data_IF_908605212509
#
_entry.id   IF_908605212509
#
_cell.length_a   1.000
_cell.length_b   1.000
_cell.length_c   1.000
_cell.angle_alpha   90.00
_cell.angle_beta   90.00
_cell.angle_gamma   90.00
#
_symmetry.space_group_name_H-M   'P 1'
#
loop_
_entity.id
_entity.type
_entity.pdbx_description
1 polymer ?
#
# COMPACT_ATOMS: atom_id res chain seq x y z
N UNK A 1 1.71 -10.55 -12.26
CA UNK A 1 2.93 -11.52 -11.08
C UNK A 1 2.03 -11.10 -9.43
N UNK A 2 1.54 -12.10 -9.01
CA UNK A 2 0.95 -12.20 -7.69
C UNK A 2 1.66 -11.57 -6.54
N UNK A 3 1.74 -10.61 -6.24
CA UNK A 3 2.80 -10.08 -5.49
C UNK A 3 1.93 -10.76 -4.11
N UNK A 4 3.09 -11.15 -2.91
CA UNK A 4 2.33 -11.78 -1.89
C UNK A 4 2.41 -10.57 -0.50
N UNK A 5 1.73 -9.46 -1.05
CA UNK A 5 1.15 -8.54 -0.43
C UNK A 5 1.41 -8.49 1.27
N UNK A 6 1.63 -10.20 2.15
CA UNK A 6 1.70 -10.23 3.32
C UNK A 6 2.05 -9.54 4.23
N UNK A 7 2.94 -8.67 4.02
CA UNK A 7 3.61 -7.66 4.90
C UNK A 7 3.99 -6.14 4.82
N UNK A 8 2.41 -6.43 4.02
CA UNK A 8 1.47 -4.50 4.05
C UNK A 8 0.63 -4.74 5.13
N UNK A 9 0.36 -3.41 5.52
CA UNK A 9 -1.41 -3.31 6.37
C UNK A 9 -2.38 -3.16 5.12
N UNK A 10 -3.56 -3.74 5.75
CA UNK A 10 -4.68 -3.66 5.23
C UNK A 10 -5.03 -2.36 3.88
N UNK A 11 -4.55 -1.41 4.13
CA UNK A 11 -4.88 -0.22 3.88
C UNK A 11 -4.01 -0.42 2.67
N UNK A 12 -2.52 0.07 2.94
CA UNK A 12 -1.79 -0.55 1.48
C UNK A 12 -1.97 -1.73 0.80
N UNK A 13 -2.44 -2.71 1.29
CA UNK A 13 -3.15 -3.39 0.22
C UNK A 13 -4.01 -3.20 -0.47
N UNK A 14 -4.95 -2.18 -0.04
CA UNK A 14 -6.01 -1.76 -0.53
C UNK A 14 -5.50 -1.23 -1.57
N UNK A 15 -4.88 -0.42 -1.57
CA UNK A 15 -3.87 0.99 -2.74
C UNK A 15 -3.17 0.05 -3.48
N UNK A 16 -2.58 -0.72 -3.14
CA UNK A 16 -1.64 -1.73 -3.91
C UNK A 16 -2.50 -2.37 -5.00
N UNK A 17 -3.81 -3.10 -4.47
CA UNK A 17 -4.70 -3.24 -5.34
C UNK A 17 -5.21 -2.92 -6.64
N UNK A 18 -5.66 -1.30 -5.83
CA UNK A 18 -6.50 -0.51 -7.07
C UNK A 18 -5.26 0.09 -7.84
N UNK A 19 -4.03 0.20 -7.41
CA UNK A 19 -3.16 0.45 -8.60
C UNK A 19 -2.18 -0.44 -9.18
N UNK A 20 -2.78 -1.76 -9.19
CA UNK A 20 -2.69 -3.26 -9.95
C UNK A 20 -3.76 -3.13 -10.99
N UNK A 21 -5.16 -3.09 -10.85
CA UNK A 21 -6.01 -2.88 -11.69
C UNK A 21 -5.73 -1.32 -12.75
N UNK A 22 -5.60 -0.26 -12.22
CA UNK A 22 -5.56 1.18 -12.99
C UNK A 22 -3.82 0.50 -13.89
N UNK A 23 -2.80 -0.11 -13.49
CA UNK A 23 -1.69 -0.21 -14.27
C UNK A 23 -2.00 -1.71 -15.31
N UNK A 24 -3.04 -2.50 -14.78
CA UNK A 24 -3.14 -3.22 -15.59
C UNK A 24 -4.27 -3.17 -16.70
N UNK A 25 -4.50 -1.95 -17.14
CA UNK A 25 -5.67 -1.16 -18.18
C UNK A 25 -5.12 -0.62 -19.13
N UNK A 26 -5.68 -1.42 -20.23
CA UNK A 26 -5.17 -0.52 -21.26
C UNK A 26 -5.34 0.59 -21.67
N UNK A 27 -6.57 1.36 -20.83
CA UNK A 27 -7.37 2.69 -20.78
C UNK A 27 -6.80 3.42 -19.93
N UNK A 28 -6.34 4.78 -20.28
CA UNK A 28 -5.81 5.79 -18.94
C UNK A 28 -6.79 6.56 -18.28
N UNK A 29 -8.11 6.22 -18.76
CA UNK A 29 -8.87 6.75 -17.66
C UNK A 29 -10.14 5.96 -17.49
N UNK A 30 -10.36 5.28 -16.25
CA UNK A 30 -11.97 4.53 -16.13
C UNK A 30 -12.53 4.94 -15.48
N UNK A 31 -13.48 4.36 -15.91
CA UNK A 31 -14.76 4.64 -14.84
C UNK A 31 -15.15 4.53 -13.42
N UNK A 32 -15.27 4.96 -12.56
CA UNK A 32 -15.31 4.43 -11.15
C UNK A 32 -16.23 3.11 -10.73
N UNK A 33 -17.43 3.19 -12.04
CA UNK A 33 -18.16 1.70 -11.78
C UNK A 33 -17.45 0.90 -12.33
N UNK A 34 -16.75 0.55 -13.15
CA UNK A 34 -16.38 -0.13 -13.47
C UNK A 34 -15.25 -0.48 -12.51
N UNK A 35 -14.54 0.07 -11.96
CA UNK A 35 -13.72 -0.57 -10.80
C UNK A 35 -14.46 -1.12 -9.41
N UNK A 36 -15.32 0.04 -9.45
CA UNK A 36 -16.70 -0.57 -8.26
C UNK A 36 -16.50 -2.18 -8.26
N UNK A 37 -16.86 -2.68 -9.38
CA UNK A 37 -17.46 -4.31 -10.08
C UNK A 37 -16.17 -4.81 -10.13
N UNK A 38 -15.00 -4.20 -10.73
CA UNK A 38 -13.85 -5.23 -10.63
C UNK A 38 -13.36 -5.39 -9.35
N UNK A 39 -13.30 -4.28 -8.27
CA UNK A 39 -12.65 -4.72 -7.11
C UNK A 39 -13.17 -5.26 -6.25
N UNK A 40 -14.82 -5.06 -5.98
CA UNK A 40 -15.88 -5.29 -5.30
C UNK A 40 -15.81 -4.68 -4.50
N UNK A 41 -16.26 -3.42 -4.80
CA UNK A 41 -15.86 -2.07 -3.96
C UNK A 41 -16.89 -1.02 -4.23
N UNK A 42 -17.30 -0.53 -2.93
CA UNK A 42 -18.33 0.48 -2.65
C UNK A 42 -17.49 1.82 -3.52
N UNK A 43 -18.19 3.03 -4.16
CA UNK A 43 -17.59 3.90 -4.54
C UNK A 43 -16.97 4.85 -3.67
N UNK A 44 -17.32 4.98 -2.66
CA UNK A 44 -16.11 5.50 -1.52
C UNK A 44 -15.11 4.88 -1.14
N UNK A 45 -14.78 3.71 -1.05
CA UNK A 45 -13.62 2.57 -0.84
C UNK A 45 -12.88 2.82 -2.23
N UNK A 46 -13.39 3.35 -3.43
CA UNK A 46 -12.68 3.37 -4.46
C UNK A 46 -11.72 4.92 -4.76
N UNK A 47 -12.59 5.75 -4.42
CA UNK A 47 -12.42 7.11 -4.55
C UNK A 47 -11.44 7.73 -3.23
N UNK A 48 -11.87 6.91 -2.11
CA UNK A 48 -10.59 7.02 -0.75
C UNK A 48 -9.03 6.46 -0.96
N UNK A 49 -9.64 5.33 -1.61
CA UNK A 49 -7.71 4.71 -2.20
C UNK A 49 -7.29 5.28 -3.22
N UNK A 50 -8.07 5.80 -4.16
CA UNK A 50 -7.52 6.70 -5.14
C UNK A 50 -6.86 7.97 -4.58
N UNK A 51 -7.24 8.68 -4.14
CA UNK A 51 -7.01 10.18 -3.67
C UNK A 51 -5.75 9.79 -2.32
N UNK A 52 -6.00 8.84 -1.65
CA UNK A 52 -4.85 8.45 -1.11
C UNK A 52 -3.71 8.22 -1.48
N UNK A 53 -3.63 6.82 -2.56
CA UNK A 53 -2.73 6.78 -3.72
C UNK A 53 -2.01 7.96 -4.42
N UNK A 54 -2.68 8.80 -4.64
CA UNK A 54 -2.29 9.65 -5.57
C UNK A 54 -1.00 10.86 -4.18
N UNK A 55 -1.65 11.02 -3.36
CA UNK A 55 -0.51 11.36 -2.06
C UNK A 55 0.99 10.50 -2.20
N UNK A 56 0.61 8.94 -2.12
CA UNK A 56 2.10 8.75 -1.94
C UNK A 56 2.47 8.50 -2.78
N UNK A 57 2.13 8.06 -4.28
CA UNK A 57 2.81 8.88 -5.54
C UNK A 57 3.45 9.71 -5.66
N UNK A 58 2.92 11.03 -5.60
CA UNK A 58 3.83 12.37 -5.24
C UNK A 58 4.95 12.29 -4.53
N UNK A 59 4.30 11.43 -3.03
CA UNK A 59 5.96 11.36 -2.20
C UNK A 59 6.82 10.25 -2.68
N UNK A 60 6.97 9.29 -3.28
CA UNK A 60 7.47 8.24 -3.83
C UNK A 60 8.17 9.35 -4.47
N UNK A 61 7.68 9.90 -5.71
CA UNK A 61 8.08 10.24 -7.12
C UNK A 61 8.93 11.82 -6.97
N UNK A 62 8.82 12.26 -5.44
CA UNK A 62 9.39 13.71 -5.38
C UNK A 62 8.20 14.25 -6.30
N UNK A 63 7.11 14.56 -6.45
CA UNK A 63 6.55 15.62 -7.47
C UNK A 63 5.54 16.39 -6.82
N UNK A 64 4.79 17.40 -7.20
CA UNK A 64 3.64 17.97 -6.84
C UNK A 64 2.43 17.79 -8.11
N UNK A 65 2.55 17.03 -8.80
CA UNK A 65 2.46 17.03 -10.24
C UNK A 65 0.88 16.25 -9.56
N UNK A 66 -0.35 15.98 -9.95
CA UNK A 66 -1.43 15.17 -9.71
C UNK A 66 -1.22 14.05 -10.34
N UNK A 67 -0.96 12.88 -10.39
CA UNK A 67 -0.57 11.74 -11.04
C UNK A 67 -1.67 10.48 -11.35
N UNK A 68 -2.25 10.73 -10.27
CA UNK A 68 -3.73 10.07 -10.50
C UNK A 68 -5.05 10.98 -10.03
N UNK A 69 -5.82 11.48 -10.71
CA UNK A 69 -6.66 12.06 -10.92
C UNK A 69 -8.21 11.65 -10.35
N UNK A 70 -9.23 12.17 -9.82
CA UNK A 70 -10.49 11.90 -9.72
C UNK A 70 -11.32 12.56 -10.61
N UNK A 71 -12.32 12.37 -11.45
CA UNK A 71 -13.00 13.68 -12.49
C UNK A 71 -13.76 14.80 -10.75
N UNK A 72 -14.23 15.48 -11.71
CA UNK A 72 -15.11 16.80 -10.39
C UNK A 72 -16.57 15.52 -9.71
N UNK A 73 -17.53 15.90 -10.70
CA UNK A 73 -18.20 14.45 -10.61
C UNK A 73 -17.75 13.06 -9.92
N UNK A 74 -16.89 12.78 -9.66
CA UNK A 74 -16.40 11.53 -9.28
C UNK A 74 -16.68 10.54 -10.17
N UNK A 75 -16.72 10.32 -11.74
CA UNK A 75 -17.14 9.26 -12.16
C UNK A 75 -15.79 8.86 -12.99
N UNK A 76 -14.62 9.05 -13.06
CA UNK A 76 -13.78 8.89 -13.76
C UNK A 76 -12.45 8.85 -13.32
N UNK A 77 -11.59 8.35 -12.69
CA UNK A 77 -10.25 8.12 -12.51
C UNK A 77 -8.76 7.92 -13.74
N UNK A 78 -8.12 9.13 -13.81
CA UNK A 78 -6.99 9.06 -14.66
C UNK A 78 -6.34 8.73 -14.10
N UNK A 79 -5.41 7.98 -14.41
CA UNK A 79 -3.74 7.62 -14.13
C UNK A 79 -2.73 8.17 -15.11
N UNK A 80 -1.75 8.96 -14.40
CA UNK A 80 -0.77 9.82 -15.80
C UNK A 80 0.27 8.29 -16.39
N UNK A 81 0.28 7.94 -17.69
CA UNK A 81 1.24 6.85 -17.98
C UNK A 81 2.39 7.00 -17.77
N UNK A 82 3.00 8.40 -17.16
CA UNK A 82 4.41 8.13 -16.64
C UNK A 82 4.77 6.96 -15.52
N UNK A 83 3.67 6.96 -14.71
CA UNK A 83 3.78 6.37 -13.20
C UNK A 83 3.11 5.21 -13.61
N UNK A 84 2.52 4.82 -15.04
CA UNK A 84 1.56 3.52 -14.89
C UNK A 84 3.49 2.19 -14.13
N UNK A 85 4.17 2.46 -14.34
CA UNK A 85 5.40 1.57 -14.75
C UNK A 85 6.06 1.18 -12.89
N UNK A 86 5.32 2.41 -11.88
CA UNK A 86 6.17 2.22 -10.74
C UNK A 86 5.19 1.74 -9.79
N UNK A 87 4.59 0.34 -9.94
CA UNK A 87 4.05 -0.36 -9.20
C UNK A 87 4.58 -0.76 -7.94
N UNK A 88 6.12 -1.65 -8.26
CA UNK A 88 7.17 -1.91 -7.47
C UNK A 88 7.75 -1.03 -6.91
N UNK A 89 7.93 0.41 -6.83
CA UNK A 89 8.54 1.24 -6.72
C UNK A 89 7.69 1.87 -5.32
N UNK A 90 6.07 1.73 -5.77
CA UNK A 90 5.03 2.13 -4.98
C UNK A 90 4.73 0.94 -3.46
N UNK A 91 5.06 -0.39 -3.51
CA UNK A 91 5.17 -1.38 -2.99
C UNK A 91 6.71 -1.07 -2.27
N UNK A 92 7.43 -1.13 -2.79
CA UNK A 92 9.12 -1.28 -2.24
C UNK A 92 8.44 0.35 -0.73
N UNK A 93 8.00 1.47 -0.98
CA UNK A 93 7.67 2.39 -0.32
C UNK A 93 6.62 1.61 0.48
N UNK A 94 5.68 0.93 0.59
CA UNK A 94 4.96 0.81 1.50
C UNK A 94 5.77 -0.20 2.64
N UNK A 95 6.02 -1.24 1.52
CA UNK A 95 7.23 -2.47 2.26
C UNK A 95 7.89 -1.87 3.14
N UNK A 96 8.68 -0.66 2.81
CA UNK A 96 9.85 -0.44 3.95
C UNK A 96 9.66 0.45 4.69
N UNK A 97 8.29 0.90 4.86
CA UNK A 97 7.25 1.51 6.44
C UNK A 97 6.45 0.61 6.95
N UNK A 98 6.16 -0.36 6.94
CA UNK A 98 5.64 -1.56 7.35
C UNK A 98 6.27 -2.06 8.27
N UNK A 99 5.33 -1.92 9.54
CA UNK A 99 6.01 -2.54 11.21
C UNK A 99 6.52 -4.10 10.68
N UNK A 100 6.27 -4.68 10.26
CA UNK A 100 6.35 -6.51 9.83
C UNK A 100 7.86 -6.12 9.29
N UNK A 101 8.42 -5.13 8.57
CA UNK A 101 9.59 -5.05 7.71
C UNK A 101 10.58 -4.12 8.97
N UNK A 102 10.33 -3.17 9.00
CA UNK A 102 10.85 -2.62 10.63
C UNK A 102 11.10 -3.37 12.00
N UNK A 103 10.13 -4.41 12.10
CA UNK A 103 10.42 -5.39 12.99
C UNK A 103 11.84 -6.17 12.82
N UNK A 104 11.43 -6.75 11.57
CA UNK A 104 12.65 -7.53 10.71
C UNK A 104 13.79 -6.91 11.15
N UNK A 105 13.85 -5.55 10.50
CA UNK A 105 14.86 -5.38 10.12
C UNK A 105 15.81 -4.80 11.89
N UNK A 106 14.78 -4.74 12.67
CA UNK A 106 15.53 -4.41 14.19
C UNK A 106 15.96 -5.56 14.58
N UNK A 107 15.48 -6.59 14.32
CA UNK A 107 16.00 -7.86 14.58
C UNK A 107 17.11 -8.80 13.97
N UNK A 108 17.37 -7.99 12.92
CA UNK A 108 18.30 -8.83 12.04
C UNK A 108 19.73 -7.69 12.39
N UNK A 109 19.64 -6.78 12.86
CA UNK A 109 20.82 -5.76 13.19
C UNK A 109 20.64 -5.87 14.61
N UNK A 110 20.18 -6.56 15.24
CA UNK A 110 20.56 -6.76 16.69
C UNK A 110 19.99 -5.36 17.74
N UNK A 111 19.33 -4.60 16.89
CA UNK A 111 18.74 -3.26 17.54
C UNK A 111 17.52 -3.85 18.61
N UNK A 112 17.09 -4.04 17.81
CA UNK A 112 15.69 -4.90 19.04
C UNK A 112 15.83 -4.97 20.54
N UNK A 113 15.25 -3.51 21.51
CA UNK A 113 15.57 -4.06 22.86
C UNK A 113 14.38 -4.88 23.37
N UNK A 114 13.40 -4.44 23.23
CA UNK A 114 11.83 -5.31 23.84
C UNK A 114 10.63 -4.91 23.24
N UNK A 115 10.30 -5.76 23.67
CA UNK A 115 8.58 -5.55 22.58
C UNK A 115 7.78 -4.07 22.74
N UNK A 116 8.12 -4.26 23.98
CA UNK A 116 7.03 -2.58 24.64
C UNK A 116 7.66 -1.62 24.17
N UNK A 117 9.40 -1.66 23.79
CA UNK A 117 10.31 -0.61 23.40
C UNK A 117 9.62 -0.13 21.86
N UNK A 118 9.54 -1.27 20.71
CA UNK A 118 9.18 -1.19 20.00
C UNK A 118 7.81 -1.17 19.45
N UNK A 119 7.21 -1.46 20.84
CA UNK A 119 5.21 -1.43 20.54
C UNK A 119 5.10 0.15 20.85
N UNK A 120 6.02 0.81 21.45
CA UNK A 120 5.96 2.84 21.67
C UNK A 120 6.47 2.90 20.52
N UNK A 121 7.90 2.68 20.18
CA UNK A 121 8.22 3.66 18.59
C UNK A 121 7.26 3.07 17.70
N UNK A 122 6.57 2.47 17.21
CA UNK A 122 5.66 2.44 16.55
C UNK A 122 4.25 2.47 16.64
N UNK A 123 3.54 2.88 17.87
CA UNK A 123 2.00 3.10 17.87
C UNK A 123 1.40 2.34 18.56
N UNK A 124 1.90 0.86 18.40
CA UNK A 124 0.73 -0.80 18.81
C UNK A 124 1.06 -0.68 19.78
N UNK A 125 0.01 -1.97 20.29
CA UNK A 125 0.42 -2.80 21.36
C UNK A 125 1.57 -4.20 21.74
N UNK A 126 2.14 -4.25 22.76
CA UNK A 126 3.41 -5.24 22.91
C UNK A 126 2.59 -6.65 22.18
N UNK A 127 1.07 -6.71 22.58
CA UNK A 127 0.65 -8.09 21.70
C UNK A 127 0.53 -8.24 20.38
N UNK A 128 0.39 -6.80 19.51
CA UNK A 128 0.80 -6.40 18.12
C UNK A 128 1.92 -6.85 18.12
N UNK A 129 3.42 -6.84 18.51
CA UNK A 129 4.48 -7.35 18.41
C UNK A 129 4.74 -8.53 18.44
N UNK A 130 4.19 -9.33 19.48
CA UNK A 130 3.82 -10.88 19.37
C UNK A 130 3.42 -11.10 18.14
N UNK A 131 2.18 -11.10 17.53
CA UNK A 131 1.49 -11.40 16.51
C UNK A 131 2.42 -11.32 15.39
N UNK A 132 3.31 -9.99 15.48
CA UNK A 132 4.23 -9.91 14.04
C UNK A 132 5.03 -10.83 14.22
N UNK A 133 6.14 -11.17 15.12
CA UNK A 133 6.86 -12.08 15.21
C UNK A 133 5.88 -13.46 15.08
N UNK A 134 5.28 -13.72 15.34
CA UNK A 134 4.54 -15.06 15.05
C UNK A 134 4.25 -15.13 13.44
N UNK A 135 3.81 -14.23 13.08
CA UNK A 135 3.67 -14.47 11.69
C UNK A 135 4.80 -14.02 10.75
N UNK A 136 5.55 -13.54 11.20
CA UNK A 136 7.60 -13.49 10.42
C UNK A 136 7.87 -14.86 11.02
N UNK A 137 8.06 -15.58 11.42
CA UNK A 137 8.02 -17.22 11.91
C UNK A 137 7.54 -18.12 10.90
N UNK A 138 5.83 -18.25 10.71
CA UNK A 138 4.72 -18.83 9.74
C UNK A 138 5.40 -18.42 8.52
N UNK A 139 6.06 -16.81 8.18
CA UNK A 139 5.90 -16.82 6.68
C UNK A 139 6.93 -17.59 6.43
N UNK A 140 8.42 -16.93 7.36
CA UNK A 140 10.03 -17.23 6.72
C UNK A 140 10.61 -18.31 7.40
N UNK A 141 9.71 -19.63 8.23
CA UNK A 141 9.99 -20.87 7.74
C UNK A 141 9.82 -21.66 6.94
N UNK A 142 8.88 -21.19 5.51
CA UNK A 142 8.87 -21.96 4.52
C UNK A 142 10.12 -21.62 3.75
#
# INVERSE_FOLDING_TARGET
MVVDLWMLDKKEQEKVTLLTELANSDELILPVSELMERLDWSKYKVLENARALNGDIQVVMSTTDDTLLVSDDSKTIYLDDRYLGNVDGIISYYIKNSVYWQFTLDVLNETMKSYEHFALQHAISAGTVSNIKQTLNERLAK
#
